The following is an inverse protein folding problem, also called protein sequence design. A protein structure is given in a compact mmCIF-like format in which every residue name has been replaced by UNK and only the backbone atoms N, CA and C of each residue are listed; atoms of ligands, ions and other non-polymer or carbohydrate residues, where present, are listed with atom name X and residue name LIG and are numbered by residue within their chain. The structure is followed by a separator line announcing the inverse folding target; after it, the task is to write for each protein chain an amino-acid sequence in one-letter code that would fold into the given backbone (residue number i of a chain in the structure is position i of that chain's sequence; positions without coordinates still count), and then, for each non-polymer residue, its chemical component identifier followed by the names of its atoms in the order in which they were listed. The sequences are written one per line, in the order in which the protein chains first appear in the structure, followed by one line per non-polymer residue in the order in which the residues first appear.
data_IF_658314351096
#
_entry.id   IF_658314351096
#
_cell.length_a   1.000
_cell.length_b   1.000
_cell.length_c   1.000
_cell.angle_alpha   90.00
_cell.angle_beta   90.00
_cell.angle_gamma   90.00
#
_symmetry.space_group_name_H-M   'P 1'
#
loop_
_entity.id
_entity.type
_entity.pdbx_description
1 polymer ?
#
# COMPACT_ATOMS: atom_id res chain seq x y z
N UNK A 1 17.55 9.17 -14.70
CA UNK A 1 17.89 8.38 -13.18
C UNK A 1 19.03 8.72 -12.34
N UNK A 2 19.67 9.18 -13.01
CA UNK A 2 21.17 9.75 -12.51
C UNK A 2 20.98 10.79 -11.44
N UNK A 3 21.00 11.64 -11.65
CA UNK A 3 20.28 12.88 -10.65
C UNK A 3 19.55 12.03 -9.59
N UNK A 4 18.56 11.32 -9.53
CA UNK A 4 18.08 10.56 -8.39
C UNK A 4 18.43 9.36 -7.34
N UNK A 5 19.77 8.64 -8.46
CA UNK A 5 20.63 7.90 -7.93
C UNK A 5 21.65 8.39 -7.36
N UNK A 6 22.03 9.85 -7.49
CA UNK A 6 23.02 10.33 -6.83
C UNK A 6 22.56 10.51 -5.16
N UNK A 7 21.20 10.59 -4.97
CA UNK A 7 20.63 10.58 -3.64
C UNK A 7 20.44 8.76 -2.67
N UNK A 8 21.01 8.31 -3.20
CA UNK A 8 21.16 6.58 -2.89
C UNK A 8 21.77 5.93 -1.80
N UNK A 9 21.52 5.50 -1.44
CA UNK A 9 23.37 4.33 -0.17
C UNK A 9 24.19 4.30 -1.37
N UNK A 10 24.42 3.79 -2.49
CA UNK A 10 25.91 3.63 -3.02
C UNK A 10 26.54 4.93 -3.80
N UNK A 11 25.84 5.90 -3.62
CA UNK A 11 26.70 7.32 -3.90
C UNK A 11 27.26 7.68 -2.84
N UNK A 12 27.93 8.89 -3.00
CA UNK A 12 29.88 8.76 -1.74
C UNK A 12 28.42 10.10 -1.08
N UNK A 13 27.58 11.23 -1.61
CA UNK A 13 26.74 12.10 -0.76
C UNK A 13 25.61 11.71 -0.26
N UNK A 14 25.34 10.33 0.21
CA UNK A 14 24.13 9.74 0.91
C UNK A 14 23.92 9.81 2.16
N UNK A 15 24.87 10.41 3.48
CA UNK A 15 25.06 11.06 4.27
C UNK A 15 24.25 12.36 4.25
N UNK A 16 24.93 13.27 2.99
CA UNK A 16 24.98 14.58 3.00
C UNK A 16 23.72 15.13 2.49
N UNK A 17 23.01 14.14 1.77
CA UNK A 17 21.34 13.90 0.88
C UNK A 17 20.54 13.63 2.34
N UNK A 18 20.96 12.56 2.96
CA UNK A 18 19.98 12.60 4.56
C UNK A 18 19.73 14.03 5.52
N UNK A 19 20.73 14.52 5.68
CA UNK A 19 20.85 15.63 6.29
C UNK A 19 19.86 16.59 5.00
N UNK A 20 20.20 17.03 4.48
CA UNK A 20 19.77 17.59 3.18
C UNK A 20 18.10 17.12 3.24
N UNK A 21 17.48 16.26 3.15
CA UNK A 21 16.03 15.96 2.85
C UNK A 21 15.38 16.11 4.49
N UNK A 22 16.32 15.49 5.60
CA UNK A 22 15.77 15.95 6.72
C UNK A 22 15.37 17.35 7.05
N UNK A 23 16.65 18.31 6.71
CA UNK A 23 16.03 19.90 7.04
C UNK A 23 15.25 20.66 6.23
N UNK A 24 14.85 19.79 5.00
CA UNK A 24 13.55 19.77 3.82
C UNK A 24 12.40 19.97 4.14
N UNK A 25 12.36 18.37 4.62
CA UNK A 25 10.99 17.74 4.95
C UNK A 25 10.93 17.92 6.53
N UNK A 26 10.49 18.93 7.13
CA UNK A 26 10.14 18.60 8.44
C UNK A 26 9.33 17.55 9.17
N UNK A 27 8.97 17.12 8.38
CA UNK A 27 7.71 15.66 8.89
C UNK A 27 8.79 14.29 8.46
N UNK A 28 9.71 14.51 8.21
CA UNK A 28 10.35 13.73 7.64
C UNK A 28 10.91 12.29 9.34
N UNK A 29 10.53 11.21 8.81
CA UNK A 29 10.47 10.31 9.87
C UNK A 29 11.81 9.64 10.12
N UNK A 30 12.67 9.57 9.24
CA UNK A 30 14.12 9.06 9.18
C UNK A 30 15.00 10.01 8.84
N UNK A 31 16.26 9.84 9.36
CA UNK A 31 17.40 11.31 8.87
C UNK A 31 18.35 10.74 8.28
N UNK A 32 17.79 9.32 7.35
CA UNK A 32 18.56 8.86 6.37
C UNK A 32 18.29 9.54 4.75
N UNK A 33 18.97 9.57 3.96
CA UNK A 33 18.27 9.70 2.60
C UNK A 33 17.19 8.83 2.42
N UNK A 34 16.16 8.77 1.75
CA UNK A 34 15.34 7.64 1.23
C UNK A 34 14.61 8.02 -0.36
N UNK A 35 14.24 7.40 -1.52
CA UNK A 35 14.16 7.39 -2.36
C UNK A 35 12.89 8.00 -2.52
N UNK A 36 11.77 7.77 -1.73
CA UNK A 36 10.83 8.60 -1.67
C UNK A 36 10.97 9.86 -1.53
N UNK A 37 11.33 10.15 -0.59
CA UNK A 37 12.11 11.93 -0.09
C UNK A 37 12.78 12.54 -1.11
N UNK A 38 14.13 11.61 -1.48
CA UNK A 38 14.62 11.89 -3.12
C UNK A 38 13.79 12.85 -4.49
N UNK A 39 12.73 11.84 -4.27
CA UNK A 39 11.59 12.52 -5.87
C UNK A 39 11.39 13.42 -5.02
N UNK A 40 10.48 13.75 -4.04
CA UNK A 40 9.88 14.74 -3.99
C UNK A 40 10.78 15.81 -3.74
N UNK A 41 11.89 15.55 -3.23
CA UNK A 41 12.85 16.96 -3.25
C UNK A 41 12.92 17.76 -4.62
N UNK A 42 13.52 16.49 -5.81
CA UNK A 42 13.36 16.96 -7.25
C UNK A 42 11.95 17.68 -7.74
N UNK A 43 11.09 16.98 -7.19
CA UNK A 43 9.76 17.60 -7.64
C UNK A 43 9.51 18.88 -7.00
N UNK A 44 9.94 19.16 -6.11
CA UNK A 44 9.77 20.87 -5.34
C UNK A 44 10.70 21.69 -5.67
N UNK A 45 12.21 21.13 -5.51
CA UNK A 45 12.98 22.45 -5.63
C UNK A 45 13.27 21.62 -6.94
N UNK A 46 13.04 21.34 -8.11
CA UNK A 46 13.56 21.40 -8.94
C UNK A 46 12.29 21.24 -9.95
N UNK A 47 11.30 21.99 -10.01
CA UNK A 47 9.84 21.48 -10.16
C UNK A 47 10.30 22.17 -12.19
N UNK A 48 11.03 23.01 -12.33
CA UNK A 48 10.85 23.87 -13.48
C UNK A 48 11.69 22.17 -14.40
N UNK A 49 12.47 21.30 -13.74
CA UNK A 49 13.10 20.73 -14.68
C UNK A 49 11.98 19.46 -14.96
N UNK A 50 11.48 19.05 -14.03
CA UNK A 50 10.69 17.89 -13.38
C UNK A 50 9.03 17.76 -13.57
N UNK A 51 8.70 18.38 -12.94
CA UNK A 51 7.25 18.67 -12.67
C UNK A 51 6.25 18.45 -13.69
N UNK A 52 6.41 19.16 -15.08
CA UNK A 52 5.79 18.86 -16.33
C UNK A 52 5.80 17.40 -17.21
N UNK A 53 6.94 16.87 -17.01
CA UNK A 53 7.27 15.48 -16.71
C UNK A 53 6.61 14.16 -16.04
N UNK A 54 6.18 14.57 -14.86
CA UNK A 54 5.46 13.80 -13.98
C UNK A 54 4.11 13.69 -13.45
N UNK A 55 3.43 12.67 -13.84
CA UNK A 55 2.07 12.87 -13.91
C UNK A 55 2.12 12.03 -12.09
N UNK A 56 0.90 12.54 -11.23
CA UNK A 56 0.84 12.80 -10.19
C UNK A 56 -0.92 11.92 -10.27
N UNK A 57 -0.88 10.60 -9.93
CA UNK A 57 -2.33 10.06 -9.73
C UNK A 57 -2.72 10.25 -8.26
N UNK A 58 -4.15 10.74 -8.82
CA UNK A 58 -4.85 10.95 -7.59
C UNK A 58 -6.21 10.34 -7.32
N UNK A 59 -6.80 9.87 -8.97
CA UNK A 59 -8.12 9.50 -9.60
C UNK A 59 -8.19 8.37 -8.67
N UNK A 60 -7.56 7.06 -8.53
CA UNK A 60 -7.64 6.30 -7.97
C UNK A 60 -6.34 5.57 -6.89
N UNK A 61 -7.34 4.94 -5.96
CA UNK A 61 -5.61 4.74 -5.25
C UNK A 61 -4.27 3.68 -6.04
N UNK A 62 -3.71 4.53 -6.74
CA UNK A 62 -2.74 3.52 -7.14
C UNK A 62 -1.78 3.16 -5.95
N UNK A 63 -1.58 3.60 -5.48
CA UNK A 63 -0.44 3.18 -4.12
C UNK A 63 -1.67 3.47 -2.46
N UNK A 64 -1.28 3.08 -1.47
CA UNK A 64 -2.31 3.35 -0.47
C UNK A 64 -1.55 2.94 0.89
N UNK A 65 -1.13 3.20 2.06
CA UNK A 65 -0.95 3.10 3.36
C UNK A 65 -1.92 2.31 3.67
N UNK A 66 -1.35 1.14 4.60
CA UNK A 66 -2.19 -0.22 5.44
C UNK A 66 -2.75 1.08 6.33
N UNK A 67 -2.24 1.56 6.50
CA UNK A 67 -2.91 2.73 8.06
C UNK A 67 -4.66 3.26 7.76
N UNK A 68 -4.32 3.78 6.41
CA UNK A 68 -4.94 4.61 5.66
C UNK A 68 -6.69 3.66 5.42
N UNK A 69 -6.08 2.28 5.41
CA UNK A 69 -6.96 1.82 4.75
C UNK A 69 -7.81 1.07 6.02
N UNK A 70 -7.19 0.70 6.96
CA UNK A 70 -7.94 -0.22 8.11
C UNK A 70 -8.36 0.63 9.37
N UNK A 71 -9.72 1.67 8.79
CA UNK A 71 -10.39 1.52 9.86
C UNK A 71 -11.57 0.22 9.93
N UNK A 72 -11.14 -0.85 10.35
CA UNK A 72 -12.42 -1.70 10.40
C UNK A 72 -13.84 -1.14 10.61
N UNK A 73 -13.88 -0.61 11.65
CA UNK A 73 -15.34 0.45 11.39
C UNK A 73 -15.97 1.12 10.52
N UNK A 74 -15.05 1.60 9.86
CA UNK A 74 -15.43 2.60 8.16
C UNK A 74 -15.54 1.73 7.29
N UNK A 75 -14.65 0.40 7.51
CA UNK A 75 -14.99 -0.25 6.14
C UNK A 75 -16.50 -1.11 6.00
N UNK A 76 -16.46 -1.72 7.25
CA UNK A 76 -17.99 -2.38 7.37
C UNK A 76 -19.25 -0.67 7.12
N UNK A 77 -18.79 0.11 7.45
CA UNK A 77 -19.98 1.23 7.48
C UNK A 77 -20.20 1.61 5.54
N UNK A 78 -18.88 1.82 5.07
CA UNK A 78 -18.98 2.39 4.00
C UNK A 78 -19.58 1.03 3.03
N UNK A 79 -20.07 -0.11 3.29
CA UNK A 79 -20.15 -1.11 2.33
C UNK A 79 -21.29 -0.71 1.34
N UNK A 80 -22.76 -0.17 2.43
CA UNK A 80 -23.97 0.01 1.84
C UNK A 80 -23.51 0.99 0.81
N UNK A 81 -23.11 2.18 1.09
CA UNK A 81 -22.67 3.47 -0.01
C UNK A 81 -21.81 2.99 -0.55
N UNK A 82 -21.13 2.46 -0.54
CA UNK A 82 -20.25 2.21 -1.84
C UNK A 82 -21.09 1.08 -2.48
N UNK A 83 -21.48 0.05 -2.25
CA UNK A 83 -22.56 -0.53 -3.82
C UNK A 83 -23.87 0.09 -3.94
N UNK A 84 -24.37 1.45 -2.89
CA UNK A 84 -25.37 2.29 -3.64
C UNK A 84 -24.48 3.00 -4.85
N UNK A 85 -23.24 3.37 -4.68
CA UNK A 85 -22.77 4.29 -5.75
C UNK A 85 -22.08 3.85 -6.66
N UNK A 86 -22.63 2.50 -7.09
CA UNK A 86 -22.20 1.41 -8.43
C UNK A 86 -20.60 0.91 -7.69
N UNK A 87 -20.18 1.49 -6.68
CA UNK A 87 -18.86 1.21 -6.07
C UNK A 87 -18.59 0.08 -5.16
N UNK A 88 -19.80 -1.16 -5.35
CA UNK A 88 -19.08 -2.36 -4.07
C UNK A 88 -18.48 -3.43 -4.20
N UNK A 89 -18.52 -4.29 -3.38
CA UNK A 89 -17.19 -5.09 -3.90
C UNK A 89 -17.22 -5.20 -5.62
N UNK A 90 -15.80 -5.34 -5.86
CA UNK A 90 -15.34 -5.40 -7.19
C UNK A 90 -15.24 -3.78 -7.75
N UNK A 91 -15.33 -2.22 -6.72
CA UNK A 91 -15.66 -1.40 -7.35
C UNK A 91 -14.01 -0.23 -7.60
N UNK A 92 -13.58 0.64 -7.63
CA UNK A 92 -12.93 1.39 -8.76
C UNK A 92 -12.22 2.14 -7.33
N UNK A 93 -12.27 2.06 -6.02
CA UNK A 93 -12.13 2.14 -4.68
C UNK A 93 -11.16 0.84 -4.00
N UNK A 94 -11.10 0.17 -4.95
CA UNK A 94 -10.18 -1.13 -3.97
C UNK A 94 -8.88 -0.64 -4.05
N UNK A 95 -7.63 -0.67 -3.39
CA UNK A 95 -6.54 0.07 -3.61
C UNK A 95 -5.87 -1.40 -4.72
N UNK A 96 -5.33 -0.78 -5.95
CA UNK A 96 -4.55 -1.73 -6.59
C UNK A 96 -3.15 -2.15 -5.95
N UNK A 97 -2.69 -1.47 -5.08
CA UNK A 97 -1.40 -1.47 -4.50
C UNK A 97 -1.84 -1.66 -3.03
N UNK A 98 -1.76 -2.40 -1.79
CA UNK A 98 -1.50 -2.14 -0.32
C UNK A 98 -0.55 -2.41 -0.08
N UNK A 99 0.21 -0.98 0.58
CA UNK A 99 1.48 -1.07 1.03
C UNK A 99 1.87 -1.03 2.16
N UNK A 100 2.46 -1.71 3.04
CA UNK A 100 2.93 -2.20 4.37
C UNK A 100 4.22 -1.00 4.96
N UNK A 101 4.39 -0.23 4.86
CA UNK A 101 4.89 1.10 4.87
C UNK A 101 5.48 0.74 6.43
N UNK A 102 7.15 0.85 6.82
CA UNK A 102 7.11 0.74 8.03
C UNK A 102 6.79 -0.72 8.61
N UNK A 103 6.64 -1.74 8.19
CA UNK A 103 6.20 -2.69 8.49
C UNK A 103 7.56 -3.55 8.75
N UNK A 104 8.90 -3.96 8.04
CA UNK A 104 9.67 -3.75 7.44
C UNK A 104 10.14 -5.85 8.47
N UNK A 105 8.98 -6.67 7.43
CA UNK A 105 9.06 -7.86 7.64
C UNK A 105 10.18 -8.76 7.67
N UNK A 106 11.32 -8.22 6.90
CA UNK A 106 12.64 -9.01 6.94
C UNK A 106 13.86 -8.44 6.98
N UNK A 107 14.05 -7.31 8.13
CA UNK A 107 14.74 -6.98 8.89
C UNK A 107 14.38 -7.49 10.89
N UNK A 108 13.29 -7.22 11.06
CA UNK A 108 13.02 -7.73 12.28
C UNK A 108 12.63 -6.50 13.05
N UNK A 109 13.57 -5.77 12.88
CA UNK A 109 13.50 -3.75 13.15
C UNK A 109 11.92 -3.50 12.97
N UNK A 110 10.77 -4.06 13.63
CA UNK A 110 9.83 -2.96 13.30
C UNK A 110 9.28 -1.89 13.72
N UNK A 111 8.85 -0.99 13.13
CA UNK A 111 8.96 0.37 13.23
C UNK A 111 7.92 0.49 14.89
N UNK A 112 8.06 1.34 15.46
CA UNK A 112 7.45 1.63 17.37
C UNK A 112 6.44 1.97 16.91
N UNK A 113 5.95 2.88 15.82
CA UNK A 113 4.69 3.16 15.71
C UNK A 113 3.69 2.24 15.48
N UNK A 114 4.03 0.77 15.02
CA UNK A 114 2.84 0.06 14.87
C UNK A 114 3.44 -0.97 15.53
N UNK A 115 2.46 -1.99 16.42
CA UNK A 115 2.36 -2.88 16.59
C UNK A 115 2.87 -4.11 15.77
N UNK A 116 3.74 -4.98 15.83
CA UNK A 116 4.51 -5.94 15.28
C UNK A 116 3.63 -6.91 14.60
N UNK A 117 2.49 -7.43 15.35
CA UNK A 117 1.58 -8.34 15.36
C UNK A 117 0.51 -7.68 14.53
N UNK A 118 0.04 -6.46 14.27
CA UNK A 118 -0.52 -5.77 13.42
C UNK A 118 0.07 -5.60 12.53
N UNK A 119 1.50 -5.76 11.94
CA UNK A 119 1.80 -6.04 10.32
C UNK A 119 1.74 -6.69 9.82
N UNK A 120 1.95 -7.96 10.62
CA UNK A 120 1.71 -9.53 9.99
C UNK A 120 0.68 -9.85 10.21
N UNK A 121 -0.72 -9.51 10.58
CA UNK A 121 -1.70 -10.13 11.04
C UNK A 121 -2.30 -9.35 9.23
N UNK A 122 -2.19 -7.83 9.38
CA UNK A 122 -2.54 -7.15 8.56
C UNK A 122 -2.06 -7.69 6.76
N UNK A 123 -0.67 -7.97 6.69
CA UNK A 123 -0.32 -8.66 5.18
C UNK A 123 -1.28 -9.92 5.22
N UNK A 124 -1.19 -10.84 5.69
CA UNK A 124 -1.87 -12.02 5.94
C UNK A 124 -3.48 -11.93 5.34
N UNK A 125 -4.19 -10.72 6.36
CA UNK A 125 -5.39 -10.27 5.39
C UNK A 125 -5.71 -9.93 4.01
N UNK A 126 -4.61 -9.46 3.83
CA UNK A 126 -4.43 -8.44 2.51
C UNK A 126 -4.02 -9.68 1.41
N UNK A 127 -3.45 -10.53 1.49
CA UNK A 127 -2.86 -11.85 1.09
C UNK A 127 -3.83 -12.65 0.63
N UNK A 128 -5.05 -12.69 2.06
CA UNK A 128 -5.80 -14.17 1.69
C UNK A 128 -7.12 -12.70 1.10
N UNK A 129 -7.11 -11.76 1.18
CA UNK A 129 -8.32 -11.23 0.53
C UNK A 129 -7.55 -11.13 -1.09
N UNK A 130 -7.05 -10.57 -1.72
CA UNK A 130 -5.79 -10.49 -2.78
C UNK A 130 -6.41 -12.48 -3.31
N UNK A 131 -6.24 -13.49 -2.86
CA UNK A 131 -5.84 -15.01 -3.15
C UNK A 131 -7.97 -15.56 -3.33
N UNK A 132 -8.62 -14.55 -2.58
CA UNK A 132 -9.72 -15.27 -2.00
C UNK A 132 -10.55 -14.34 -4.05
N UNK A 133 -9.66 -13.64 -4.56
CA UNK A 133 -9.84 -12.56 -6.15
C UNK A 133 -10.07 -14.31 -7.14
N UNK A 134 -9.05 -14.80 -6.54
CA UNK A 134 -8.48 -15.98 -7.85
C UNK A 134 -9.09 -16.87 -7.29
N UNK A 135 -9.04 -17.40 -6.07
CA UNK A 135 -9.52 -19.28 -5.35
C UNK A 135 -10.90 -18.81 -6.06
N UNK A 136 -11.94 -17.58 -5.58
CA UNK A 136 -13.66 -18.17 -6.60
C UNK A 136 -13.74 -18.34 -7.72
N UNK A 137 -12.32 -18.36 -8.82
CA UNK A 137 -12.59 -19.14 -9.68
C UNK A 137 -12.40 -20.46 -9.96
N UNK A 138 -11.93 -21.00 -8.68
CA UNK A 138 -11.83 -22.51 -8.93
C UNK A 138 -12.91 -22.70 -7.67
N UNK A 139 -14.30 -22.11 -7.21
CA UNK A 139 -15.41 -22.43 -6.26
C UNK A 139 -14.49 -22.59 -4.96
N UNK A 140 -13.79 -21.93 -4.87
CA UNK A 140 -12.93 -21.88 -3.37
C UNK A 140 -12.68 -20.53 -2.29
N UNK A 141 -13.04 -20.02 -0.93
CA UNK A 141 -12.65 -19.32 -0.30
C UNK A 141 -11.83 -19.50 0.73
N UNK A 142 -11.39 -18.57 1.17
CA UNK A 142 -10.37 -18.39 2.38
C UNK A 142 -11.53 -17.83 3.28
N UNK A 143 -12.52 -18.70 4.48
CA UNK A 143 -13.50 -18.02 5.11
C UNK A 143 -13.05 -16.82 6.73
N UNK A 144 -12.13 -17.25 7.04
CA UNK A 144 -11.08 -16.70 7.69
C UNK A 144 -9.91 -16.14 6.66
N UNK A 145 -9.72 -14.27 6.99
CA UNK A 145 -8.54 -13.88 6.55
C UNK A 145 -7.12 -13.85 7.05
N UNK A 146 -7.17 -14.10 8.33
CA UNK A 146 -6.29 -14.44 9.44
C UNK A 146 -5.54 -16.06 9.42
N UNK A 147 -6.46 -17.01 8.96
CA UNK A 147 -6.17 -18.06 8.21
C UNK A 147 -5.96 -18.56 7.06
N UNK A 148 -4.46 -19.05 6.65
CA UNK A 148 -3.92 -18.90 5.32
C UNK A 148 -3.68 -20.42 4.58
N UNK A 149 -4.17 -21.12 5.80
CA UNK A 149 -4.06 -22.57 5.57
C UNK A 149 -5.72 -23.32 5.11
N UNK A 150 -6.83 -23.03 5.72
CA UNK A 150 -8.17 -23.61 5.14
C UNK A 150 -8.80 -22.48 4.19
N UNK A 151 -9.02 -22.95 2.97
CA UNK A 151 -10.15 -23.11 2.21
C UNK A 151 -11.29 -23.71 2.60
N UNK A 152 -12.26 -23.02 1.60
CA UNK A 152 -13.48 -23.71 1.98
C UNK A 152 -14.56 -23.90 0.47
N UNK A 153 -15.02 -24.72 -0.05
CA UNK A 153 -16.12 -24.45 -1.52
C UNK A 153 -16.48 -23.79 -1.12
N UNK A 154 -17.02 -22.95 -1.76
CA UNK A 154 -17.80 -22.09 -2.83
C UNK A 154 -19.28 -23.05 -2.58
N UNK A 155 -20.60 -22.31 -2.32
CA UNK A 155 -21.67 -22.99 -3.00
C UNK A 155 -21.98 -23.17 -4.45
N UNK A 156 -22.25 -24.36 -4.84
CA UNK A 156 -22.33 -24.46 -6.41
C UNK A 156 -23.49 -23.02 -6.46
N UNK A 157 -23.04 -22.57 -7.56
CA UNK A 157 -23.89 -21.22 -7.98
C UNK A 157 -24.24 -22.57 -8.87
N UNK A 158 -25.84 -22.82 -8.89
CA UNK A 158 -26.62 -23.03 -10.19
C UNK A 158 -26.75 -22.27 -11.28
N UNK A 159 -25.48 -22.12 -12.21
CA UNK A 159 -25.85 -20.61 -13.39
C UNK A 159 -27.56 -21.62 -13.79
N UNK A 160 -28.35 -20.36 -13.60
CA UNK A 160 -29.85 -20.72 -14.41
C UNK A 160 -29.21 -21.38 -16.23
N UNK A 161 -30.38 -22.19 -15.89
CA UNK A 161 -29.88 -23.32 -17.08
C UNK A 161 -30.58 -21.95 -18.18
N UNK A 162 -30.03 -21.62 -19.02
CA UNK A 162 -30.45 -21.22 -20.62
C UNK A 162 -31.34 -21.98 -21.51
#
# INVERSE_FOLDING_TARGET
MEVWASMGPQAPDYDKWGKTLTSTFKDKMFPESDDQSGLVYLLVKEKDKWAEKIYLESQYYFEGRHAEKVSESYAEQREPYLKKAGNGRYSWRRPFITHFTGCQPCSGKHNQMYAGESCWNSMQKALNFADNQVLRNFGFVHPDLLDSSTVTPLPLITLPKG
#
